data_IF_825078460725
#
_entry.id   IF_825078460725
#
_cell.length_a   1.000
_cell.length_b   1.000
_cell.length_c   1.000
_cell.angle_alpha   90.00
_cell.angle_beta   90.00
_cell.angle_gamma   90.00
#
_symmetry.space_group_name_H-M   'P 1'
#
loop_
_entity.id
_entity.type
_entity.pdbx_description
1 polymer ?
#
# COMPACT_ATOMS: atom_id res chain seq x y z
N UNK A 1 -2.05 -9.95 -3.67
CA UNK A 1 -2.02 -8.54 -2.50
C UNK A 1 -0.89 -7.49 -2.66
N UNK A 2 0.25 -8.02 -2.56
CA UNK A 2 1.14 -6.78 -2.80
C UNK A 2 1.09 -5.73 -3.83
N UNK A 3 0.55 -6.59 -4.92
CA UNK A 3 0.21 -5.36 -6.12
C UNK A 3 -0.72 -4.70 -6.18
N UNK A 4 -1.77 -5.08 -5.68
CA UNK A 4 -2.86 -4.27 -5.17
C UNK A 4 -3.14 -3.63 -4.33
N UNK A 5 -2.21 -3.14 -3.15
CA UNK A 5 -1.67 -2.83 -2.20
C UNK A 5 -1.31 -1.37 -2.74
N UNK A 6 -0.05 -1.65 -3.56
CA UNK A 6 0.78 -0.95 -4.03
C UNK A 6 0.25 -0.04 -5.04
N UNK A 7 -0.97 -0.67 -5.79
CA UNK A 7 -1.99 0.11 -6.77
C UNK A 7 -2.66 1.12 -6.32
N UNK A 8 -3.30 1.25 -4.85
CA UNK A 8 -4.12 1.49 -4.33
C UNK A 8 -3.50 2.31 -3.49
N UNK A 9 -2.44 2.13 -2.83
CA UNK A 9 -1.53 3.22 -2.12
C UNK A 9 -0.80 4.32 -2.47
N UNK A 10 -0.57 3.99 -3.30
CA UNK A 10 0.37 4.75 -4.25
C UNK A 10 0.02 6.21 -4.25
N UNK A 11 1.06 7.35 -3.75
CA UNK A 11 1.06 8.64 -3.27
C UNK A 11 0.29 9.10 -2.25
N UNK A 12 -0.03 7.88 -0.85
CA UNK A 12 -1.19 8.11 -0.13
C UNK A 12 0.24 8.53 1.05
N UNK A 13 -0.37 9.61 1.77
CA UNK A 13 0.58 9.79 2.71
C UNK A 13 1.86 10.41 2.19
N UNK A 14 2.18 11.05 1.32
CA UNK A 14 3.17 11.10 0.60
C UNK A 14 4.32 9.85 0.41
N UNK A 15 4.02 8.87 -0.19
CA UNK A 15 5.24 7.67 0.48
C UNK A 15 4.38 7.56 -1.93
N UNK A 16 5.47 6.90 -2.60
CA UNK A 16 5.51 6.60 -3.51
C UNK A 16 5.59 4.71 -3.58
N UNK A 17 4.32 3.74 -4.17
CA UNK A 17 4.81 2.71 -3.85
C UNK A 17 4.52 2.00 -5.22
N UNK A 18 5.55 1.14 -5.95
CA UNK A 18 5.97 0.01 -6.56
C UNK A 18 6.08 -1.20 -6.35
N UNK A 19 4.94 -1.70 -6.54
CA UNK A 19 5.37 -3.34 -6.71
C UNK A 19 5.47 -4.27 -7.78
N UNK A 20 6.37 -5.47 -8.02
CA UNK A 20 6.81 -6.40 -8.80
C UNK A 20 6.72 -7.42 -8.63
N UNK A 21 5.98 -8.28 -9.29
CA UNK A 21 6.09 -9.92 -9.49
C UNK A 21 7.64 -10.24 -9.60
N UNK A 22 8.14 -11.43 -8.28
CA UNK A 22 9.30 -12.02 -8.87
C UNK A 22 8.71 -13.35 -8.98
N UNK A 23 9.70 -14.65 -9.58
CA UNK A 23 9.55 -16.16 -9.86
C UNK A 23 8.12 -16.50 -8.89
N UNK A 24 9.00 -16.52 -7.58
CA UNK A 24 8.35 -16.80 -6.49
C UNK A 24 7.69 -16.41 -4.86
N UNK A 25 7.64 -14.80 -5.49
CA UNK A 25 7.52 -13.63 -4.85
C UNK A 25 6.87 -12.40 -5.06
N UNK A 26 6.86 -11.44 -4.35
CA UNK A 26 6.93 -10.26 -4.71
C UNK A 26 7.75 -9.30 -4.04
N UNK A 27 8.13 -8.10 -4.72
CA UNK A 27 9.11 -6.91 -4.41
C UNK A 27 8.05 -5.81 -3.73
N UNK A 28 8.29 -4.96 -3.13
CA UNK A 28 7.41 -3.76 -2.16
C UNK A 28 8.88 -2.49 -2.37
N UNK A 29 8.64 -1.85 -3.42
CA UNK A 29 9.49 -0.10 -2.76
C UNK A 29 8.59 0.79 -2.41
N UNK A 30 9.19 1.10 -0.93
CA UNK A 30 8.16 2.41 -0.95
C UNK A 30 8.82 3.48 -0.72
N UNK A 31 8.86 4.52 -1.40
CA UNK A 31 10.39 5.80 -1.37
C UNK A 31 9.45 7.10 -0.69
N UNK A 32 9.68 8.06 -0.30
CA UNK A 32 9.30 9.27 0.16
C UNK A 32 10.84 10.11 0.08
N UNK A 33 10.29 11.87 -0.18
CA UNK A 33 11.63 12.93 -0.05
C UNK A 33 11.60 13.31 1.32
N UNK A 34 10.80 12.73 2.26
CA UNK A 34 10.84 13.21 3.59
C UNK A 34 11.36 12.39 4.12
N UNK A 35 12.22 12.60 4.94
CA UNK A 35 13.05 11.88 5.91
C UNK A 35 12.61 10.84 6.85
N UNK A 36 12.01 11.49 7.50
CA UNK A 36 10.97 10.50 8.77
C UNK A 36 10.71 9.84 8.43
N UNK A 37 9.63 10.20 7.38
CA UNK A 37 8.84 9.07 7.06
C UNK A 37 10.29 8.36 6.46
N UNK A 38 10.67 8.06 5.39
CA UNK A 38 11.79 7.02 5.09
C UNK A 38 12.40 6.79 6.83
N UNK A 39 12.67 6.94 7.59
CA UNK A 39 12.80 6.35 8.85
C UNK A 39 11.60 5.70 9.35
N UNK A 40 10.20 5.98 9.48
CA UNK A 40 9.26 5.24 9.63
C UNK A 40 9.05 4.83 9.10
N UNK A 41 8.96 4.05 7.49
CA UNK A 41 8.82 3.10 6.73
C UNK A 41 9.91 1.94 7.16
N UNK A 42 11.20 2.33 7.01
CA UNK A 42 12.42 1.51 7.96
C UNK A 42 12.15 0.85 9.11
N UNK A 43 11.25 1.42 10.27
CA UNK A 43 10.99 0.91 11.45
C UNK A 43 9.88 -0.07 11.25
N UNK A 44 8.75 0.64 10.64
CA UNK A 44 8.15 -0.27 10.47
C UNK A 44 8.18 -1.84 9.54
N UNK A 45 9.17 -1.56 8.81
CA UNK A 45 9.15 -3.09 7.95
C UNK A 45 7.83 -3.42 6.78
N UNK A 46 8.57 -4.63 6.24
CA UNK A 46 7.52 -5.00 5.22
C UNK A 46 5.75 -5.24 5.75
N UNK A 47 5.70 -6.03 6.69
CA UNK A 47 4.43 -5.98 7.19
C UNK A 47 3.79 -5.10 8.33
N UNK A 48 4.63 -4.02 9.27
CA UNK A 48 3.96 -2.76 8.96
C UNK A 48 3.65 -1.80 8.16
N UNK A 49 4.46 -2.10 6.68
CA UNK A 49 4.04 -1.37 5.75
C UNK A 49 2.51 -1.61 4.95
N UNK A 50 2.55 -2.88 4.80
CA UNK A 50 1.45 -3.31 4.38
C UNK A 50 0.24 -3.28 5.43
N UNK A 51 0.11 -2.49 6.70
CA UNK A 51 -0.97 -2.18 7.48
C UNK A 51 -1.12 -0.47 7.22
N UNK A 52 -0.60 0.38 6.52
CA UNK A 52 -0.70 1.24 6.31
C UNK A 52 -1.84 1.73 5.66
N UNK A 53 -2.38 2.70 5.62
CA UNK A 53 -3.49 3.41 4.85
C UNK A 53 -5.24 2.40 5.25
N UNK A 54 -5.97 2.64 4.45
CA UNK A 54 -7.40 2.32 4.10
C UNK A 54 -7.53 2.28 2.66
N UNK A 55 -7.51 1.20 2.70
CA UNK A 55 -7.70 0.33 1.28
C UNK A 55 -8.38 -0.28 1.37
N UNK A 56 -9.16 -1.12 2.24
CA UNK A 56 -10.53 -1.34 2.52
C UNK A 56 -11.33 -1.08 2.89
N UNK A 57 -11.59 0.43 3.27
CA UNK A 57 -12.50 0.79 4.06
C UNK A 57 -13.67 1.40 2.18
N UNK A 58 -12.67 2.05 1.66
CA UNK A 58 -14.30 2.50 0.46
C UNK A 58 -14.69 0.64 -0.48
N UNK A 59 -13.48 -0.10 -0.45
CA UNK A 59 -13.87 -1.61 -1.07
C UNK A 59 -15.28 -2.38 0.09
N UNK A 60 -15.12 -2.01 1.12
CA UNK A 60 -16.37 -2.49 2.26
C UNK A 60 -17.10 -1.32 1.99
N UNK A 61 -16.84 -0.28 1.48
CA UNK A 61 -18.39 0.70 1.69
C UNK A 61 -18.81 0.35 0.40
N UNK A 62 -18.03 -0.01 -0.79
CA UNK A 62 -18.87 -0.34 -2.17
C UNK A 62 -19.86 -1.46 -2.05
N UNK A 63 -19.69 -2.08 -1.20
CA UNK A 63 -20.37 -3.46 -0.77
C UNK A 63 -21.30 -3.15 -0.58
N UNK A 64 -21.01 -2.70 1.19
CA UNK A 64 -22.10 -2.61 2.08
C UNK A 64 -23.83 -1.38 1.23
N UNK A 65 -23.39 -0.36 0.27
CA UNK A 65 -23.92 0.67 -0.68
C UNK A 65 -24.31 -0.13 -2.09
N UNK A 66 -23.81 -1.46 -2.15
CA UNK A 66 -24.56 -2.37 -3.36
C UNK A 66 -23.72 -2.11 -4.83
N UNK A 67 -22.82 -1.26 -4.60
CA UNK A 67 -21.61 -0.76 -6.07
C UNK A 67 -20.43 -1.72 -5.49
N UNK A 68 -19.81 -1.69 -7.15
CA UNK A 68 -18.99 -2.79 -7.58
C UNK A 68 -17.93 -2.31 -6.78
N UNK A 69 -17.14 -3.00 -6.14
CA UNK A 69 -15.88 -2.86 -5.20
C UNK A 69 -14.55 -2.82 -5.92
N UNK A 70 -14.61 -3.16 -7.24
CA UNK A 70 -13.72 -3.36 -8.40
C UNK A 70 -13.60 -2.82 -9.53
#
# INVERSE_FOLDING_TARGET
MVMAHAATMNGTGGVDYEAEHTPDSAVLTARSGDPEKVRMLTGLGFVGIMTLGGHHQAHHLAIASGLSPH
#
